data_IF_553977926579
#
_entry.id   IF_553977926579
#
_cell.length_a   1.000
_cell.length_b   1.000
_cell.length_c   1.000
_cell.angle_alpha   90.00
_cell.angle_beta   90.00
_cell.angle_gamma   90.00
#
_symmetry.space_group_name_H-M   'P 1'
#
loop_
_entity.id
_entity.type
_entity.pdbx_description
1 polymer ?
#
# COMPACT_ATOMS: atom_id res chain seq x y z
N UNK A 1 2.28 13.77 11.29
CA UNK A 1 3.26 13.68 10.63
C UNK A 1 2.74 13.29 9.16
N UNK A 2 2.07 14.52 8.11
CA UNK A 2 1.59 14.14 7.34
C UNK A 2 2.88 13.65 5.68
N UNK A 3 2.54 12.21 5.68
CA UNK A 3 3.09 11.61 4.58
C UNK A 3 2.81 12.10 2.88
N UNK A 4 3.41 12.86 2.06
CA UNK A 4 2.71 12.86 0.83
C UNK A 4 3.35 12.35 -0.47
N UNK A 5 4.44 11.55 -0.15
CA UNK A 5 4.51 10.47 -0.77
C UNK A 5 4.81 9.19 -0.37
N UNK A 6 3.93 8.26 -0.68
CA UNK A 6 3.61 6.85 -0.28
C UNK A 6 3.82 5.81 -1.82
N UNK A 7 4.37 4.54 -1.50
CA UNK A 7 4.32 3.77 -2.07
C UNK A 7 3.47 2.15 -1.42
N UNK A 8 2.80 2.51 -2.45
CA UNK A 8 2.11 0.94 -2.44
C UNK A 8 2.93 -0.12 -2.95
N UNK A 9 3.38 -1.62 -2.29
CA UNK A 9 4.35 -2.22 -3.30
C UNK A 9 3.32 -3.50 -3.04
N UNK A 10 3.19 -4.31 -4.18
CA UNK A 10 2.73 -5.48 -4.32
C UNK A 10 3.98 -6.52 -4.77
N UNK A 11 3.66 -7.17 -3.98
CA UNK A 11 5.19 -8.28 -4.91
C UNK A 11 4.59 -9.82 -5.18
N UNK A 12 5.26 -9.83 -5.79
CA UNK A 12 4.64 -11.59 -6.27
C UNK A 12 5.73 -12.61 -5.52
N UNK A 13 5.72 -13.79 -5.07
CA UNK A 13 6.69 -14.44 -4.41
C UNK A 13 7.10 -15.81 -4.82
N UNK A 14 7.70 -16.61 -4.65
CA UNK A 14 7.77 -17.83 -4.96
C UNK A 14 6.73 -18.94 -4.09
N UNK A 15 6.54 -19.60 -4.62
CA UNK A 15 5.39 -20.74 -3.65
C UNK A 15 5.36 -20.91 -2.75
N UNK A 16 5.28 -20.81 -1.73
CA UNK A 16 5.29 -21.09 0.14
C UNK A 16 6.64 -20.43 0.66
N UNK A 17 7.12 -19.07 0.03
CA UNK A 17 8.18 -18.48 0.41
C UNK A 17 7.44 -17.02 1.03
N UNK A 18 6.36 -16.83 0.99
CA UNK A 18 5.87 -15.55 2.16
C UNK A 18 6.11 -15.14 3.35
N UNK A 19 6.17 -16.34 4.10
CA UNK A 19 6.02 -16.07 5.32
C UNK A 19 7.56 -16.08 5.57
N UNK A 20 8.70 -16.41 5.17
CA UNK A 20 10.48 -16.20 5.21
C UNK A 20 10.47 -14.64 4.97
N UNK A 21 9.91 -14.13 3.90
CA UNK A 21 10.03 -12.53 3.79
C UNK A 21 9.39 -12.35 4.23
N UNK A 22 8.20 -12.28 5.11
CA UNK A 22 7.76 -11.33 6.16
C UNK A 22 8.46 -11.35 7.41
N UNK A 23 8.88 -12.47 7.90
CA UNK A 23 9.74 -12.56 8.87
C UNK A 23 11.12 -12.19 8.72
N UNK A 24 12.03 -11.60 7.57
CA UNK A 24 12.88 -11.16 7.46
C UNK A 24 12.90 -9.69 7.29
N UNK A 25 11.81 -9.31 7.24
CA UNK A 25 11.21 -7.70 6.49
C UNK A 25 11.49 -7.44 7.76
N UNK A 26 10.24 -7.77 8.32
CA UNK A 26 9.83 -7.58 10.11
C UNK A 26 10.81 -7.07 10.91
N UNK A 27 11.74 -8.61 10.73
CA UNK A 27 13.07 -8.36 11.67
C UNK A 27 13.84 -7.22 11.45
N UNK A 28 14.53 -7.30 10.38
CA UNK A 28 15.28 -6.60 9.33
C UNK A 28 15.48 -5.30 8.68
N UNK A 29 14.13 -4.89 7.94
CA UNK A 29 13.77 -4.01 7.06
C UNK A 29 12.90 -3.39 7.60
N UNK A 30 12.27 -3.34 8.27
CA UNK A 30 11.21 -2.50 9.07
C UNK A 30 11.84 -1.30 9.71
N UNK A 31 12.80 -1.88 10.89
CA UNK A 31 13.91 -0.41 11.44
C UNK A 31 14.92 0.05 10.62
N UNK A 32 15.39 -1.10 9.46
CA UNK A 32 16.56 -0.54 8.42
C UNK A 32 16.38 0.60 7.47
N UNK A 33 14.56 0.23 7.05
CA UNK A 33 14.15 1.58 6.14
C UNK A 33 14.09 2.81 6.98
N UNK A 34 13.25 2.66 8.65
CA UNK A 34 13.24 4.03 9.34
C UNK A 34 14.49 4.53 9.94
N UNK A 35 15.43 3.48 9.76
CA UNK A 35 17.00 4.58 10.31
C UNK A 35 17.32 5.04 9.14
N UNK A 36 16.76 5.01 7.72
CA UNK A 36 16.81 5.80 6.30
C UNK A 36 16.35 7.36 6.37
N UNK A 37 15.33 7.25 7.25
CA UNK A 37 14.19 8.22 7.39
C UNK A 37 12.79 7.91 6.19
N UNK A 38 12.62 6.63 5.93
CA UNK A 38 11.29 5.76 5.94
C UNK A 38 10.34 5.80 6.57
N UNK A 39 8.94 5.97 6.43
CA UNK A 39 8.11 5.37 7.13
C UNK A 39 7.54 4.15 7.24
N UNK A 40 7.27 2.66 7.65
CA UNK A 40 6.70 1.99 6.83
C UNK A 40 5.51 1.78 7.81
N UNK A 41 4.38 1.73 6.98
CA UNK A 41 3.43 2.40 7.66
C UNK A 41 2.73 1.12 8.30
N UNK A 42 2.65 -0.08 6.90
CA UNK A 42 2.27 -1.90 6.94
C UNK A 42 2.30 -2.59 5.99
N UNK A 43 2.78 -4.07 6.28
CA UNK A 43 2.70 -4.86 5.77
C UNK A 43 1.59 -5.95 6.11
N UNK A 44 1.62 -6.93 4.76
CA UNK A 44 0.25 -7.59 4.92
C UNK A 44 0.48 -9.14 3.99
N UNK A 45 -0.45 -9.83 4.73
CA UNK A 45 -0.40 -11.22 3.58
C UNK A 45 -1.99 -11.32 2.97
N UNK A 46 -1.62 -11.11 1.75
CA UNK A 46 -3.15 -11.32 0.88
C UNK A 46 -4.24 -12.88 1.91
N UNK A 47 -5.41 -12.52 1.59
CA UNK A 47 -6.20 -13.87 2.30
C UNK A 47 -5.96 -14.32 0.95
N UNK A 48 -6.46 -14.10 -0.02
CA UNK A 48 -6.81 -14.56 -1.21
C UNK A 48 -5.53 -15.20 -2.14
N UNK A 49 -4.55 -14.63 -1.81
CA UNK A 49 -2.58 -14.99 -3.19
C UNK A 49 -2.22 -15.47 -1.56
N UNK A 50 -2.01 -16.69 -1.10
CA UNK A 50 -0.39 -17.14 -0.70
C UNK A 50 0.49 -16.65 -1.09
N UNK A 51 0.88 -16.44 -2.00
CA UNK A 51 2.48 -15.83 -2.53
C UNK A 51 1.97 -14.44 -3.20
N UNK A 52 1.55 -13.60 -2.45
CA UNK A 52 1.65 -11.94 -2.72
C UNK A 52 1.89 -11.54 -1.13
N UNK A 53 2.85 -10.70 -0.94
CA UNK A 53 3.21 -9.58 -0.26
C UNK A 53 2.46 -8.47 0.02
N UNK A 54 1.95 -7.57 0.56
CA UNK A 54 1.67 -6.32 0.35
C UNK A 54 1.97 -5.55 1.41
N UNK A 55 3.23 -4.25 0.83
CA UNK A 55 3.24 -3.32 1.80
C UNK A 55 3.29 -2.11 2.08
N UNK A 56 3.52 -0.79 2.55
CA UNK A 56 3.26 0.21 2.43
C UNK A 56 4.47 1.06 2.98
N UNK A 57 4.79 2.35 2.46
CA UNK A 57 5.79 2.99 3.01
C UNK A 57 5.84 4.99 2.28
N UNK A 58 5.95 5.58 3.40
CA UNK A 58 5.77 6.74 3.02
C UNK A 58 7.13 7.35 3.25
N UNK A 59 7.24 8.92 2.64
CA UNK A 59 7.95 9.79 2.66
C UNK A 59 7.49 11.27 2.72
N UNK A 60 8.63 11.96 3.16
CA UNK A 60 8.48 13.20 3.42
C UNK A 60 8.40 14.40 2.23
N UNK A 61 9.02 14.00 0.97
CA UNK A 61 8.61 13.93 -0.07
C UNK A 61 9.73 13.37 -1.36
N UNK A 62 10.02 13.66 -3.02
CA UNK A 62 10.55 13.11 -3.84
C UNK A 62 12.46 13.39 -3.37
N UNK A 63 12.43 14.19 -2.95
CA UNK A 63 14.23 14.51 -2.60
C UNK A 63 14.39 13.23 -1.84
N UNK A 64 13.56 13.40 -0.54
CA UNK A 64 13.89 12.56 0.54
C UNK A 64 14.05 10.96 0.22
N UNK A 65 12.89 10.36 -0.75
CA UNK A 65 12.54 9.35 -1.38
C UNK A 65 13.71 9.09 -2.04
N UNK A 66 14.16 9.57 -2.69
CA UNK A 66 15.97 9.41 -3.47
C UNK A 66 16.81 8.74 -2.40
N UNK A 67 17.16 10.20 -1.53
CA UNK A 67 18.06 9.98 -0.49
C UNK A 67 18.19 8.83 -0.14
N UNK A 68 17.00 8.19 0.70
CA UNK A 68 16.55 7.19 1.83
C UNK A 68 16.30 6.06 0.70
N UNK A 69 16.15 5.82 0.06
CA UNK A 69 16.02 4.45 -1.48
C UNK A 69 17.36 4.51 -1.20
N UNK A 70 18.23 5.52 -2.01
CA UNK A 70 20.32 5.11 -2.19
C UNK A 70 20.53 4.73 -0.83
N UNK A 71 20.32 5.20 0.29
CA UNK A 71 20.99 4.75 1.53
C UNK A 71 20.77 3.46 2.00
N UNK A 72 19.30 3.19 1.79
CA UNK A 72 19.07 2.06 2.51
C UNK A 72 19.68 0.26 1.45
N UNK A 73 18.97 0.48 0.06
CA UNK A 73 19.80 -0.56 -0.68
C UNK A 73 21.28 -0.19 -1.29
N UNK A 74 22.22 0.80 -0.81
CA UNK A 74 23.13 0.93 -0.87
C UNK A 74 24.04 1.11 0.29
N UNK A 75 23.79 0.22 1.91
CA UNK A 75 23.58 0.49 3.08
C UNK A 75 23.92 -1.10 3.70
N UNK A 76 24.18 -1.30 4.48
CA UNK A 76 24.68 -2.71 5.26
C UNK A 76 23.67 -3.58 5.58
N UNK A 77 21.84 -2.97 5.62
CA UNK A 77 21.26 -4.26 6.04
C UNK A 77 20.89 -4.48 5.15
N UNK A 78 20.70 -3.92 3.68
CA UNK A 78 20.70 -4.55 2.24
C UNK A 78 21.58 -5.25 1.80
N UNK A 79 22.99 -5.19 2.00
CA UNK A 79 23.97 -5.81 1.25
C UNK A 79 24.02 -6.90 1.94
N UNK A 80 23.62 -7.23 3.59
CA UNK A 80 23.69 -8.95 4.53
C UNK A 80 22.27 -9.52 4.17
N UNK A 81 21.08 -8.80 4.06
CA UNK A 81 19.81 -9.75 3.64
C UNK A 81 18.68 -9.30 2.77
N UNK A 82 19.81 -8.54 1.40
CA UNK A 82 19.00 -8.28 0.45
C UNK A 82 18.88 -9.63 -0.35
N UNK A 83 19.99 -10.82 -0.49
CA UNK A 83 20.32 -11.43 -0.90
C UNK A 83 18.89 -12.84 -0.98
N UNK A 84 18.68 -12.60 0.41
CA UNK A 84 17.79 -14.08 1.47
C UNK A 84 16.16 -13.51 0.77
N UNK A 85 15.94 -12.00 0.62
CA UNK A 85 15.08 -11.49 0.41
C UNK A 85 14.31 -11.56 -1.26
N UNK A 86 15.61 -11.25 -1.67
CA UNK A 86 15.93 -11.49 -3.32
C UNK A 86 15.34 -13.16 -3.85
N UNK A 87 15.73 -14.13 -2.87
CA UNK A 87 15.73 -15.72 -3.15
C UNK A 87 14.45 -15.69 -3.06
N UNK A 88 13.20 -15.28 -2.10
CA UNK A 88 11.76 -15.20 -1.74
C UNK A 88 11.10 -14.71 -3.18
N UNK A 89 11.31 -13.90 -4.00
CA UNK A 89 11.01 -13.11 -4.91
C UNK A 89 10.71 -13.56 -6.09
N UNK A 90 9.54 -13.45 -6.87
CA UNK A 90 9.48 -13.59 -8.57
C UNK A 90 9.45 -12.30 -8.93
N UNK A 91 8.61 -11.40 -8.74
CA UNK A 91 8.39 -10.11 -8.89
C UNK A 91 8.24 -8.69 -7.71
N UNK A 92 8.51 -8.25 -8.10
CA UNK A 92 8.97 -7.20 -7.05
C UNK A 92 8.21 -5.53 -7.70
N UNK A 93 8.29 -5.04 -8.50
CA UNK A 93 7.50 -4.12 -9.78
C UNK A 93 6.46 -3.52 -9.69
N UNK A 94 5.50 -4.11 -9.35
CA UNK A 94 4.02 -3.63 -9.35
C UNK A 94 4.10 -2.57 -7.69
N UNK A 95 4.22 -1.43 -8.00
CA UNK A 95 4.22 -0.26 -7.31
C UNK A 95 3.27 0.76 -7.64
N UNK A 96 2.89 1.50 -6.93
CA UNK A 96 2.17 2.28 -7.32
C UNK A 96 2.79 3.77 -6.29
N UNK A 97 2.95 4.38 -7.18
CA UNK A 97 3.23 6.29 -6.71
C UNK A 97 2.28 7.06 -6.08
N UNK A 98 1.60 6.88 -4.59
CA UNK A 98 0.89 7.58 -3.91
C UNK A 98 1.10 8.99 -3.61
N UNK A 99 0.16 9.59 -3.09
CA UNK A 99 -0.33 10.77 -2.60
C UNK A 99 -1.69 10.85 -1.87
N UNK A 100 -1.90 11.78 -0.52
CA UNK A 100 -3.09 11.16 -0.14
C UNK A 100 -3.99 12.25 -1.01
N UNK A 101 -5.45 11.77 -1.53
CA UNK A 101 -6.21 12.69 -1.89
C UNK A 101 -6.85 13.76 -1.94
N UNK A 102 -6.61 14.03 -0.59
CA UNK A 102 -7.08 15.50 0.56
C UNK A 102 -6.06 15.56 1.52
N UNK A 103 -5.99 16.80 2.09
CA UNK A 103 -4.52 16.87 3.22
C UNK A 103 -5.27 16.36 4.53
N UNK A 104 -6.38 15.50 4.38
CA UNK A 104 -6.78 15.07 5.86
C UNK A 104 -7.15 13.43 5.27
N UNK A 105 -6.83 13.14 4.05
CA UNK A 105 -7.12 11.57 3.94
C UNK A 105 -6.42 10.55 3.94
N UNK A 106 -4.72 10.94 4.35
CA UNK A 106 -3.91 10.00 4.22
C UNK A 106 -3.84 8.88 5.59
N UNK A 107 -2.55 8.34 5.93
CA UNK A 107 -3.36 7.01 7.07
C UNK A 107 -2.78 8.22 7.88
N UNK A 108 -3.84 8.47 9.39
CA UNK A 108 -3.13 8.73 10.43
C UNK A 108 -2.24 7.89 11.35
N UNK A 109 -1.49 8.16 12.31
CA UNK A 109 -0.61 7.18 13.02
C UNK A 109 -1.57 6.81 14.31
N UNK A 110 -1.73 5.71 13.76
CA UNK A 110 -1.96 4.79 15.24
C UNK A 110 -1.49 4.77 15.90
N UNK A 111 -1.77 5.12 17.14
CA UNK A 111 -1.17 5.10 19.11
C UNK A 111 -1.42 3.64 19.66
N UNK A 112 -2.40 2.97 18.99
CA UNK A 112 -2.88 2.20 20.04
C UNK A 112 -2.97 0.62 18.91
N UNK A 113 -2.58 -0.60 19.33
CA UNK A 113 -2.57 -1.75 18.26
C UNK A 113 -3.83 -1.98 17.68
N UNK A 114 -4.48 -2.11 16.85
CA UNK A 114 -5.74 -2.20 16.90
C UNK A 114 -5.75 -3.56 15.54
N UNK A 115 -5.87 -5.00 16.02
CA UNK A 115 -6.64 -5.83 15.97
C UNK A 115 -7.65 -5.63 14.43
N UNK A 116 -7.32 -6.12 13.22
CA UNK A 116 -8.36 -6.14 12.24
C UNK A 116 -7.94 -6.41 10.92
N UNK A 117 -8.31 -7.26 10.30
CA UNK A 117 -8.73 -7.38 8.31
C UNK A 117 -8.72 -5.83 7.79
N UNK A 118 -7.66 -5.93 6.72
CA UNK A 118 -7.59 -4.63 6.16
C UNK A 118 -8.39 -4.66 4.50
N UNK A 119 -9.24 -3.92 4.20
CA UNK A 119 -9.03 -3.81 2.45
C UNK A 119 -8.46 -2.92 1.74
N UNK A 120 -7.86 -3.08 1.11
CA UNK A 120 -7.41 -1.98 -0.20
C UNK A 120 -8.21 -2.09 -1.44
N UNK A 121 -8.83 -1.53 -1.98
CA UNK A 121 -9.53 -1.28 -3.02
C UNK A 121 -8.71 -0.33 -3.56
N UNK A 122 -8.64 -0.85 -5.12
CA UNK A 122 -7.87 0.00 -5.86
C UNK A 122 -8.71 0.45 -7.37
N UNK A 123 -8.60 1.56 -7.77
CA UNK A 123 -9.41 1.54 -8.79
C UNK A 123 -8.67 2.67 -10.16
N UNK A 124 -8.61 1.86 -11.08
CA UNK A 124 -8.09 2.20 -12.39
C UNK A 124 -8.69 3.47 -12.82
N UNK A 125 -8.81 4.67 -12.73
CA UNK A 125 -10.01 5.78 -13.55
C UNK A 125 -9.42 6.51 -14.42
N UNK A 126 -10.19 6.67 -14.77
CA UNK A 126 -10.57 7.47 -16.01
C UNK A 126 -10.20 9.02 -16.15
N UNK A 127 -10.47 9.79 -14.76
CA UNK A 127 -10.65 11.32 -14.73
C UNK A 127 -9.79 11.28 -13.25
N UNK A 128 -8.45 12.32 -13.29
CA UNK A 128 -8.28 13.04 -11.81
C UNK A 128 -8.94 13.83 -11.06
N UNK A 129 -10.21 14.02 -11.21
CA UNK A 129 -11.32 14.12 -10.50
C UNK A 129 -12.04 13.24 -9.54
N UNK A 130 -11.71 11.90 -9.60
CA UNK A 130 -12.18 10.82 -9.17
C UNK A 130 -12.25 11.03 -7.66
N UNK A 131 -11.80 11.71 -7.08
CA UNK A 131 -11.77 11.76 -5.35
C UNK A 131 -13.30 12.71 -5.01
N UNK A 132 -13.54 13.73 -6.14
CA UNK A 132 -14.96 14.68 -6.07
C UNK A 132 -15.81 13.38 -6.07
N UNK A 133 -16.01 12.52 -7.16
CA UNK A 133 -16.58 11.41 -7.21
C UNK A 133 -16.94 10.69 -6.03
N UNK A 134 -15.66 9.87 -5.80
CA UNK A 134 -15.72 9.62 -4.22
C UNK A 134 -15.85 9.87 -3.00
N UNK A 135 -15.65 11.14 -2.98
CA UNK A 135 -16.30 11.89 -1.80
C UNK A 135 -18.02 12.05 -1.64
N UNK A 136 -18.49 12.15 -2.88
CA UNK A 136 -20.03 12.57 -3.15
C UNK A 136 -20.61 11.51 -2.90
N UNK A 137 -20.09 10.70 -3.79
CA UNK A 137 -21.06 9.01 -4.23
C UNK A 137 -20.35 7.72 -3.22
N UNK A 138 -19.12 7.75 -3.39
CA UNK A 138 -18.19 6.31 -2.63
C UNK A 138 -18.54 6.31 -1.72
N UNK A 139 -18.21 7.36 -0.80
CA UNK A 139 -17.78 7.67 0.55
C UNK A 139 -18.77 7.35 1.00
N UNK A 140 -20.03 8.12 0.83
CA UNK A 140 -21.52 7.82 1.32
C UNK A 140 -22.04 6.10 1.42
N UNK A 141 -21.38 5.73 0.93
CA UNK A 141 -22.64 3.75 0.64
C UNK A 141 -21.40 3.00 1.20
N UNK A 142 -19.93 3.16 1.45
CA UNK A 142 -19.27 2.70 1.98
C UNK A 142 -19.84 2.60 3.70
N UNK A 143 -19.42 0.62 4.32
CA UNK A 143 -20.10 0.11 4.99
C UNK A 143 -19.46 0.55 6.66
N UNK A 144 -17.74 1.41 6.34
CA UNK A 144 -17.44 2.28 7.38
C UNK A 144 -16.67 2.72 6.83
N UNK A 145 -16.53 3.86 7.61
CA UNK A 145 -14.97 5.31 6.90
C UNK A 145 -14.14 4.75 6.42
N UNK A 146 -13.20 4.94 5.87
CA UNK A 146 -11.72 4.94 4.94
C UNK A 146 -10.72 5.20 5.78
N UNK A 147 -9.72 4.50 6.17
CA UNK A 147 -8.39 5.20 7.09
C UNK A 147 -7.93 5.69 6.49
N UNK A 148 -7.79 5.75 4.90
CA UNK A 148 -7.32 6.26 4.25
C UNK A 148 -7.85 6.75 2.45
N UNK A 149 -7.86 7.36 1.82
CA UNK A 149 -7.42 7.76 0.23
C UNK A 149 -6.50 8.23 -0.12
N UNK A 150 -6.35 7.40 -1.15
CA UNK A 150 -4.89 7.55 -2.28
C UNK A 150 -5.32 7.96 -3.51
N UNK A 151 -4.30 8.60 -4.03
CA UNK A 151 -4.41 8.64 -5.68
C UNK A 151 -2.67 8.99 -6.17
N UNK A 152 -2.95 9.01 -7.63
CA UNK A 152 -1.69 8.20 -8.20
C UNK A 152 -0.97 9.82 -8.17
N UNK A 153 0.21 10.06 -7.13
CA UNK A 153 1.44 11.32 -7.00
C UNK A 153 2.08 11.05 -8.96
N UNK A 154 1.16 12.05 -9.92
CA UNK A 154 1.81 11.67 -11.08
C UNK A 154 3.21 12.80 -11.60
N UNK A 155 4.26 12.28 -11.10
CA UNK A 155 5.78 12.54 -10.95
C UNK A 155 6.54 11.31 -11.24
N UNK A 156 7.58 11.91 -12.13
CA UNK A 156 8.81 10.95 -12.72
C UNK A 156 9.02 10.23 -11.47
N UNK A 157 9.59 9.23 -12.09
CA UNK A 157 10.45 8.17 -10.84
C UNK A 157 11.91 8.23 -10.50
N UNK A 158 12.03 9.06 -9.93
CA UNK A 158 13.49 9.58 -9.14
C UNK A 158 13.99 8.37 -8.57
N UNK A 159 13.60 7.46 -8.79
CA UNK A 159 14.97 6.41 -8.05
C UNK A 159 14.65 5.18 -9.56
N UNK A 160 15.36 5.05 -10.42
CA UNK A 160 14.58 3.64 -11.73
C UNK A 160 15.30 2.74 -11.50
N UNK A 161 16.01 2.07 -10.39
CA UNK A 161 16.70 1.19 -9.67
C UNK A 161 15.44 0.16 -9.49
N UNK A 162 14.29 0.95 -9.00
CA UNK A 162 13.17 0.48 -8.48
C UNK A 162 12.10 1.00 -9.20
N UNK A 163 11.67 0.06 -10.39
CA UNK A 163 10.24 0.94 -10.95
C UNK A 163 9.28 0.62 -10.00
N UNK A 164 8.33 1.71 -10.82
CA UNK A 164 7.17 1.90 -10.04
C UNK A 164 5.90 1.94 -11.37
N UNK A 165 4.81 2.04 -11.28
CA UNK A 165 3.99 1.88 -12.58
C UNK A 165 3.50 2.87 -12.94
N UNK A 166 3.66 3.27 -14.29
CA UNK A 166 3.14 4.70 -14.66
C UNK A 166 2.59 4.66 -16.00
N UNK A 167 1.88 5.73 -16.18
CA UNK A 167 1.16 5.57 -17.19
C UNK A 167 -0.78 5.48 -17.00
N UNK A 168 -0.99 4.93 -15.86
CA UNK A 168 -2.38 4.69 -15.26
C UNK A 168 -2.74 5.76 -14.57
N UNK A 169 -3.79 5.94 -13.80
CA UNK A 169 -4.48 6.92 -12.75
C UNK A 169 -5.09 6.33 -11.77
N UNK A 170 -4.94 5.72 -10.99
CA UNK A 170 -5.09 5.34 -9.63
C UNK A 170 -5.86 6.34 -8.93
N UNK A 171 -6.89 5.34 -7.77
CA UNK A 171 -7.58 5.95 -7.05
C UNK A 171 -7.59 4.68 -5.69
N UNK A 172 -7.40 4.71 -4.52
CA UNK A 172 -7.26 3.66 -3.65
C UNK A 172 -7.41 4.31 -2.31
N UNK A 173 -8.34 3.64 -1.30
CA UNK A 173 -9.04 3.88 -0.23
C UNK A 173 -8.65 2.45 0.50
N UNK A 174 -7.96 3.04 1.49
CA UNK A 174 -8.27 1.37 2.35
C UNK A 174 -8.91 1.38 4.22
N UNK A 175 -10.20 0.62 4.24
CA UNK A 175 -10.89 0.07 5.03
C UNK A 175 -10.24 -0.66 5.95
N UNK A 176 -10.86 -1.08 7.93
CA UNK A 176 -10.67 -1.80 8.50
C UNK A 176 -11.41 -2.59 9.45
N UNK A 177 -11.58 -3.81 9.03
CA UNK A 177 -13.09 -4.55 9.35
C UNK A 177 -12.24 -5.68 10.48
N UNK A 178 -13.41 -6.02 11.72
CA UNK A 178 -13.12 -6.95 12.44
C UNK A 178 -12.65 -8.25 11.91
N UNK A 179 -12.93 -8.71 10.98
CA UNK A 179 -12.57 -10.25 10.64
C UNK A 179 -13.05 -10.10 9.07
N UNK A 180 -12.59 -11.66 8.51
CA UNK A 180 -12.56 -11.33 6.39
C UNK A 180 -14.25 -11.75 6.23
N UNK A 181 -14.92 -11.85 7.20
CA UNK A 181 -16.15 -12.05 6.86
C UNK A 181 -16.90 -10.69 6.67
N UNK A 182 -16.92 -9.61 7.49
CA UNK A 182 -16.96 -8.09 7.18
C UNK A 182 -16.84 -7.25 6.24
N UNK A 183 -15.25 -7.66 5.56
CA UNK A 183 -14.05 -7.54 4.98
C UNK A 183 -14.50 -7.68 3.67
N UNK A 184 -15.49 -9.13 3.43
CA UNK A 184 -15.56 -9.63 1.56
C UNK A 184 -17.34 -9.03 1.60
N UNK A 185 -18.29 -9.10 2.65
CA UNK A 185 -19.08 -8.72 2.70
C UNK A 185 -19.72 -7.34 2.76
N UNK A 186 -18.73 -6.37 1.64
CA UNK A 186 -18.65 -5.27 1.38
C UNK A 186 -20.26 -4.56 0.59
N UNK A 187 -21.22 -4.23 1.36
CA UNK A 187 -22.24 -3.63 0.58
C UNK A 187 -22.46 -2.56 -0.35
N UNK A 188 -21.17 -2.07 -0.07
CA UNK A 188 -21.30 -0.61 -1.71
C UNK A 188 -20.68 -1.11 -2.91
N UNK A 189 -20.34 -2.56 -3.16
CA UNK A 189 -19.82 -2.90 -4.01
C UNK A 189 -21.09 -3.39 -5.25
N UNK A 190 -22.42 -3.28 -4.58
CA UNK A 190 -23.61 -3.58 -5.24
C UNK A 190 -24.33 -1.95 -5.48
N UNK A 191 -24.15 -1.56 -4.71
CA UNK A 191 -24.89 -0.01 -4.69
C UNK A 191 -24.03 1.03 -5.28
N UNK A 192 -22.73 1.33 -5.58
CA UNK A 192 -22.19 2.36 -6.13
C UNK A 192 -22.01 2.01 -7.77
N UNK A 193 -22.75 2.71 -8.06
CA UNK A 193 -22.84 2.72 -9.96
C UNK A 193 -21.24 3.98 -9.57
N UNK A 194 -20.17 3.14 -10.65
CA UNK A 194 -18.70 4.15 -10.65
C UNK A 194 -19.18 4.56 -12.43
N UNK A 195 -20.42 4.34 -12.93
CA UNK A 195 -20.66 4.63 -14.75
C UNK A 195 -19.34 4.69 -15.61
N UNK A 196 -19.18 5.68 -16.17
CA UNK A 196 -17.64 5.61 -16.86
C UNK A 196 -16.29 6.12 -15.94
N UNK A 197 -16.21 6.14 -14.83
CA UNK A 197 -15.51 6.37 -14.21
C UNK A 197 -14.32 5.75 -13.99
N UNK A 198 -14.01 4.57 -14.39
CA UNK A 198 -13.32 3.37 -14.45
C UNK A 198 -12.72 2.73 -15.37
N UNK A 199 -11.47 2.51 -15.97
CA UNK A 199 -10.99 2.03 -17.34
C UNK A 199 -11.29 0.35 -16.32
N UNK A 200 -11.11 -0.37 -15.33
CA UNK A 200 -11.37 -2.00 -14.95
C UNK A 200 -12.27 -2.01 -13.72
N UNK A 201 -12.68 -3.08 -13.67
CA UNK A 201 -13.17 -3.41 -12.54
C UNK A 201 -12.19 -3.17 -11.51
N UNK A 202 -13.07 -2.71 -10.06
CA UNK A 202 -12.14 -2.44 -8.51
C UNK A 202 -11.68 -3.86 -8.60
N UNK A 203 -9.98 -3.32 -8.19
CA UNK A 203 -9.43 -4.80 -7.48
C UNK A 203 -9.31 -4.61 -6.06
N UNK A 204 -10.99 -5.40 -5.25
CA UNK A 204 -10.17 -5.33 -3.12
C UNK A 204 -9.14 -6.60 -3.51
N UNK A 205 -8.15 -5.96 -2.59
CA UNK A 205 -7.72 -7.15 -1.47
C UNK A 205 -8.05 -7.30 -0.26
N UNK A 206 -8.02 -8.09 0.56
CA UNK A 206 -8.47 -8.72 1.71
C UNK A 206 -6.92 -9.10 2.60
N UNK A 207 -6.58 -8.30 3.60
CA UNK A 207 -5.36 -7.95 4.09
C UNK A 207 -4.85 -7.73 5.79
N UNK A 208 -4.35 -8.87 5.96
CA UNK A 208 -4.06 -8.90 7.31
C UNK A 208 -2.13 -8.80 7.79
N UNK A 209 -2.55 -7.94 8.31
CA UNK A 209 -1.27 -7.29 9.13
C UNK A 209 -0.47 -8.36 9.84
N UNK A 210 0.88 -8.33 9.34
CA UNK A 210 1.92 -9.29 9.88
C UNK A 210 2.46 -8.27 11.39
N UNK A 211 3.07 -9.40 12.18
CA UNK A 211 3.48 -8.84 13.54
C UNK A 211 4.38 -7.40 13.66
N UNK A 212 5.21 -7.55 12.56
CA UNK A 212 5.89 -5.72 12.39
C UNK A 212 5.04 -4.69 12.07
N UNK A 213 3.45 -4.80 11.52
CA UNK A 213 2.87 -3.81 11.21
C UNK A 213 2.29 -2.55 11.81
N UNK A 214 2.73 -1.29 11.57
CA UNK A 214 1.84 0.00 12.46
C UNK A 214 0.46 -0.03 12.48
N UNK A 215 -0.16 -0.42 11.31
CA UNK A 215 -1.20 -0.74 11.76
C UNK A 215 -1.69 -1.82 12.28
N UNK A 216 -0.95 -2.47 12.57
CA UNK A 216 -1.75 -3.72 13.89
C UNK A 216 -2.05 -2.83 15.05
#
# INVERSE_FOLDING_TARGET
MNLPVLELRQYTLRPGRRDELVELFDREFVTGQEACGMRVLGQFRDADDPDRFVWLRGFADMAMRAASLAAFYGGPVWAEHGPAANATMLDSDDVLLLRPARPDSGFVPVTTASTGVYTATICVVTTPDFGSFFAESVSRQLDQPPLAQLETLAVENNFPRLPVREGERIFIWFSRFADEESARKQAWRERVDFGNTLDAEPLTLVLHPTAGSALR
#
